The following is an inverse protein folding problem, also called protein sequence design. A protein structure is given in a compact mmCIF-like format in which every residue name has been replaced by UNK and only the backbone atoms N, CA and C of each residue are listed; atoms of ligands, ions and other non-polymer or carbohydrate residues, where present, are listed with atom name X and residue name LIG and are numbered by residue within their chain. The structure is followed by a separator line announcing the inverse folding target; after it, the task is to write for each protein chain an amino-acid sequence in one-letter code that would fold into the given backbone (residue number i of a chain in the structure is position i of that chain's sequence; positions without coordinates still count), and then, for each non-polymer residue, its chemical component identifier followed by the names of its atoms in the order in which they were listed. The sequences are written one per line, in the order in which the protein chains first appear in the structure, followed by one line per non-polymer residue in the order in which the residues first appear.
data_IF_661642516895
#
_entry.id   IF_661642516895
#
_cell.length_a   1.000
_cell.length_b   1.000
_cell.length_c   1.000
_cell.angle_alpha   90.00
_cell.angle_beta   90.00
_cell.angle_gamma   90.00
#
_symmetry.space_group_name_H-M   'P 1'
#
loop_
_entity.id
_entity.type
_entity.pdbx_description
1 polymer ?
#
# COMPACT_ATOMS: atom_id res chain seq x y z
N UNK A 1 -16.30 1.36 -0.67
CA UNK A 1 -14.69 1.64 -0.65
C UNK A 1 -13.72 1.25 -2.18
N UNK A 2 -12.93 1.93 -2.38
CA UNK A 2 -12.59 2.11 -4.02
C UNK A 2 -11.23 0.80 -3.47
N UNK A 3 -10.74 0.03 -4.51
CA UNK A 3 -9.63 -0.79 -4.19
C UNK A 3 -8.28 0.05 -4.02
N UNK A 4 -7.74 0.82 -4.62
CA UNK A 4 -6.63 1.80 -4.62
C UNK A 4 -7.33 2.58 -2.68
N UNK A 5 -8.34 2.76 -2.72
CA UNK A 5 -8.41 3.14 -0.70
C UNK A 5 -7.96 2.32 -0.09
N UNK A 6 -8.47 1.03 -0.20
CA UNK A 6 -7.87 -0.08 0.77
C UNK A 6 -6.30 -0.09 0.61
N UNK A 7 -5.94 -0.08 -0.54
CA UNK A 7 -4.15 -0.59 -0.64
C UNK A 7 -3.76 0.83 -0.28
N UNK A 8 -4.50 2.33 -0.01
CA UNK A 8 -3.60 2.86 0.77
C UNK A 8 -3.96 3.25 2.38
N UNK A 9 -4.72 2.35 2.41
CA UNK A 9 -5.25 2.43 4.12
C UNK A 9 -4.55 1.35 4.84
N UNK A 10 -4.08 0.10 4.12
CA UNK A 10 -3.70 -1.15 4.05
C UNK A 10 -2.12 -0.60 4.46
N UNK A 11 -1.69 0.02 3.73
CA UNK A 11 -0.25 0.83 3.46
C UNK A 11 0.06 1.39 4.92
N UNK A 12 -1.01 2.13 5.38
CA UNK A 12 -0.94 3.27 6.64
C UNK A 12 -0.97 2.52 7.92
N UNK A 13 -1.92 1.46 7.70
CA UNK A 13 -2.39 0.34 8.80
C UNK A 13 -0.74 0.02 9.29
N UNK A 14 -0.15 -0.66 8.26
CA UNK A 14 0.71 -1.60 8.08
C UNK A 14 2.19 -0.89 8.96
N UNK A 15 2.30 0.43 8.47
CA UNK A 15 3.14 1.46 8.61
C UNK A 15 3.10 1.78 10.20
N UNK A 16 1.85 1.99 11.17
CA UNK A 16 1.24 1.81 12.19
C UNK A 16 2.07 0.83 12.70
N UNK A 17 1.37 0.05 12.58
CA UNK A 17 1.50 -1.36 13.35
C UNK A 17 2.84 -1.90 13.49
N UNK A 18 3.60 -1.68 12.67
CA UNK A 18 5.35 -1.56 12.49
C UNK A 18 6.31 -0.50 13.15
N UNK A 19 5.82 0.65 13.29
CA UNK A 19 5.97 1.45 13.66
C UNK A 19 7.21 2.24 12.60
N UNK A 20 6.53 2.38 11.19
CA UNK A 20 7.95 3.14 10.45
C UNK A 20 7.08 4.00 9.95
N UNK A 21 7.53 5.10 9.26
CA UNK A 21 7.57 6.44 8.77
C UNK A 21 7.74 6.03 7.21
N UNK A 22 6.96 6.94 6.91
CA UNK A 22 6.74 6.86 4.93
C UNK A 22 8.19 6.68 4.43
N UNK A 23 9.12 7.57 4.84
CA UNK A 23 10.11 7.87 4.24
C UNK A 23 11.61 6.83 4.90
N UNK A 24 10.80 6.37 5.73
CA UNK A 24 11.47 5.26 6.09
C UNK A 24 11.23 3.76 5.05
N UNK A 25 9.56 3.62 4.59
CA UNK A 25 9.65 2.86 4.03
C UNK A 25 10.01 3.03 2.67
N UNK A 26 9.92 4.14 1.87
CA UNK A 26 10.45 4.36 0.83
C UNK A 26 11.90 4.10 0.55
N UNK A 27 12.92 4.57 1.87
CA UNK A 27 14.41 3.82 1.32
C UNK A 27 14.26 2.54 1.19
N UNK A 28 13.85 1.44 2.36
CA UNK A 28 13.93 0.36 2.39
C UNK A 28 13.09 -0.57 1.52
N UNK A 29 12.03 -0.24 0.52
CA UNK A 29 11.35 -0.28 -0.69
C UNK A 29 12.21 -0.03 -1.79
N UNK A 30 12.71 0.83 -2.18
CA UNK A 30 13.67 1.09 -3.02
C UNK A 30 12.48 2.15 -4.16
N UNK A 31 11.81 3.39 -3.26
CA UNK A 31 10.48 3.60 -3.76
C UNK A 31 10.95 5.33 -3.18
N UNK A 32 11.17 5.59 -4.59
CA UNK A 32 10.68 7.67 -3.89
C UNK A 32 9.76 7.72 -3.34
N UNK A 33 10.46 8.81 -2.18
CA UNK A 33 9.07 8.74 -1.45
C UNK A 33 7.76 9.97 -1.63
N UNK A 34 8.39 10.59 -2.64
CA UNK A 34 6.93 11.20 -3.55
C UNK A 34 5.99 10.21 -4.27
N UNK A 35 6.59 9.27 -4.88
CA UNK A 35 5.69 8.22 -5.61
C UNK A 35 5.29 7.13 -3.99
N UNK A 36 5.72 7.20 -3.27
CA UNK A 36 4.52 6.66 -2.17
C UNK A 36 3.60 7.66 -1.89
N UNK A 37 3.90 9.11 -1.31
CA UNK A 37 2.64 9.55 -1.18
C UNK A 37 2.21 9.95 -2.16
N UNK A 38 2.17 9.52 -3.34
CA UNK A 38 1.42 9.60 -4.75
C UNK A 38 0.35 8.54 -4.53
N UNK A 39 1.13 7.18 -3.65
CA UNK A 39 -0.21 5.80 -3.72
C UNK A 39 -1.21 6.20 -2.84
N UNK A 40 -0.72 7.27 -1.93
CA UNK A 40 -1.73 7.60 -0.67
C UNK A 40 -2.55 8.77 -0.94
N UNK A 41 -2.51 9.40 -1.74
CA UNK A 41 -3.31 10.49 -1.88
C UNK A 41 -4.44 10.04 -3.12
N UNK A 42 -5.46 10.39 -2.70
CA UNK A 42 -7.04 9.96 -3.62
C UNK A 42 -7.12 10.64 -5.26
N UNK A 43 -5.78 11.43 -5.51
CA UNK A 43 -5.35 11.51 -7.16
C UNK A 43 -4.91 11.30 -7.71
N UNK A 44 -4.19 9.94 -6.83
CA UNK A 44 -2.91 9.33 -7.56
C UNK A 44 -3.25 8.16 -8.74
N UNK A 45 -2.84 7.59 -8.84
CA UNK A 45 -2.41 6.79 -10.33
C UNK A 45 -2.80 4.93 -9.64
N UNK A 46 -3.09 4.41 -10.15
CA UNK A 46 -3.46 3.14 -9.40
C UNK A 46 -1.75 2.76 -8.93
N UNK A 47 -1.75 1.72 -8.02
CA UNK A 47 -0.49 1.04 -7.79
C UNK A 47 -0.05 0.05 -8.54
N UNK A 48 0.58 -0.59 -9.19
CA UNK A 48 1.03 -1.28 -10.10
C UNK A 48 1.40 -2.19 -8.60
N UNK A 49 1.47 -4.02 -9.06
CA UNK A 49 1.71 -5.06 -8.29
C UNK A 49 3.25 -4.90 -7.94
N UNK A 50 4.13 -4.80 -8.79
CA UNK A 50 5.37 -4.78 -8.72
C UNK A 50 6.03 -3.50 -7.19
N UNK A 51 5.25 -2.64 -7.55
CA UNK A 51 5.09 -1.31 -6.44
C UNK A 51 4.95 -1.94 -4.93
N UNK A 52 3.43 -2.15 -5.01
CA UNK A 52 2.80 -3.21 -4.10
C UNK A 52 4.37 -4.27 -3.15
N UNK A 53 4.76 -5.28 -3.89
CA UNK A 53 5.96 -6.37 -3.93
C UNK A 53 6.78 -5.64 -2.77
N UNK A 54 7.33 -3.85 -3.89
CA UNK A 54 8.40 -4.01 -3.18
C UNK A 54 7.84 -3.06 -1.34
N UNK A 55 6.93 -2.71 -1.36
CA UNK A 55 6.11 -2.29 -0.49
C UNK A 55 6.38 -3.08 0.54
N UNK A 56 5.70 -4.57 0.25
CA UNK A 56 5.62 -5.92 1.21
C UNK A 56 7.34 -5.65 1.35
N UNK A 57 8.06 -5.93 1.35
CA UNK A 57 9.45 -6.27 1.20
C UNK A 57 10.12 -5.15 1.98
N UNK A 58 9.57 -3.95 1.56
CA UNK A 58 10.31 -3.04 2.78
C UNK A 58 9.62 -2.92 3.79
N UNK A 59 8.35 -3.30 4.17
CA UNK A 59 7.54 -3.94 5.22
C UNK A 59 7.71 -5.07 6.05
N UNK A 60 8.75 -6.01 5.77
CA UNK A 60 9.22 -7.20 6.12
C UNK A 60 8.07 -7.55 6.10
N UNK A 61 6.95 -8.35 4.96
CA UNK A 61 5.44 -8.71 4.94
C UNK A 61 5.71 -9.34 3.62
N UNK A 62 4.33 -10.61 3.34
CA UNK A 62 4.63 -10.75 2.01
C UNK A 62 2.90 -9.96 1.65
N UNK A 63 3.51 -10.61 0.24
CA UNK A 63 1.86 -9.73 -0.72
C UNK A 63 0.25 -10.32 0.04
N UNK A 64 0.64 -11.54 0.19
CA UNK A 64 -0.28 -12.82 0.58
C UNK A 64 -0.91 -11.88 2.53
N UNK A 65 0.26 -11.62 3.25
CA UNK A 65 -0.43 -10.92 4.29
C UNK A 65 -0.74 -9.19 4.06
N UNK A 66 -0.28 -9.20 2.97
CA UNK A 66 -0.69 -7.53 2.86
C UNK A 66 -1.96 -7.76 2.49
N UNK A 67 -2.73 -8.22 1.32
CA UNK A 67 -4.45 -8.45 1.32
C UNK A 67 -5.32 -9.28 1.95
N UNK A 68 -4.67 -10.30 3.20
CA UNK A 68 -4.98 -10.69 4.18
C UNK A 68 -5.55 -9.47 5.26
N UNK A 69 -6.68 -9.10 4.37
CA UNK A 69 -7.46 -7.90 5.88
C UNK A 69 -9.01 -7.56 5.01
N UNK A 70 -9.47 -7.65 6.07
CA UNK A 70 -10.98 -7.15 5.82
C UNK A 70 -11.26 -5.52 4.96
N UNK A 71 -10.32 -4.82 4.75
CA UNK A 71 -10.29 -3.79 3.98
C UNK A 71 -10.86 -4.21 2.04
N UNK A 72 -9.92 -5.19 2.34
CA UNK A 72 -10.45 -5.54 0.98
C UNK A 72 -11.70 -6.52 0.60
N UNK A 73 -12.50 -6.96 1.46
CA UNK A 73 -13.81 -7.51 1.55
C UNK A 73 -14.31 -6.78 0.90
N UNK A 74 -14.65 -5.73 1.19
CA UNK A 74 -15.91 -4.11 1.04
C UNK A 74 -15.43 -3.48 -0.06
N UNK A 75 -14.63 -3.97 -1.02
CA UNK A 75 -14.18 -2.83 -2.12
C UNK A 75 -15.41 -3.05 -3.48
N UNK A 76 -15.47 -1.99 -4.08
CA UNK A 76 -16.90 -1.97 -5.16
C UNK A 76 -15.51 -2.88 -6.10
N UNK A 77 -16.67 -3.44 -6.87
CA UNK A 77 -16.14 -4.10 -8.11
C UNK A 77 -15.43 -3.05 -9.16
N UNK A 78 -14.46 -3.56 -9.82
CA UNK A 78 -13.71 -2.85 -11.05
C UNK A 78 -14.33 -3.04 -12.14
N UNK A 79 -15.20 -4.38 -12.09
CA UNK A 79 -15.07 -4.94 -13.53
C UNK A 79 -17.09 -4.12 -14.33
N UNK A 80 -17.05 -3.45 -15.04
CA UNK A 80 -17.92 -2.62 -15.44
C UNK A 80 -18.97 -3.47 -17.28
#
# INVERSE_FOLDING_TARGET
MRTKEAVAARILELCKEKNIAINTLANTSGIAPSTIYSMLNEKSKNPGIVSIKKICDGLGTTVRVFFDCELFDDTEQEMR
#
